data_IF_726259438661
#
_entry.id   IF_726259438661
#
_cell.length_a   1.000
_cell.length_b   1.000
_cell.length_c   1.000
_cell.angle_alpha   90.00
_cell.angle_beta   90.00
_cell.angle_gamma   90.00
#
_symmetry.space_group_name_H-M   'P 1'
#
loop_
_entity.id
_entity.type
_entity.pdbx_description
1 polymer ?
#
# COMPACT_ATOMS: atom_id res chain seq x y z
N UNK A 1 -10.06 -13.37 -12.94
CA UNK A 1 -9.93 -12.59 -11.94
C UNK A 1 -11.62 -11.71 -12.49
N UNK A 2 -11.63 -11.47 -11.12
CA UNK A 2 -12.96 -10.05 -11.45
C UNK A 2 -12.67 -8.93 -11.31
N UNK A 3 -12.62 -7.44 -11.91
CA UNK A 3 -12.49 -6.18 -12.15
C UNK A 3 -13.68 -5.60 -11.78
N UNK A 4 -13.85 -5.04 -10.91
CA UNK A 4 -14.20 -3.97 -9.86
C UNK A 4 -13.95 -2.72 -9.76
N UNK A 5 -14.76 -1.60 -10.20
CA UNK A 5 -15.12 -0.33 -10.01
C UNK A 5 -15.81 0.18 -9.51
N UNK A 6 -15.81 1.14 -8.20
CA UNK A 6 -16.69 1.91 -7.22
C UNK A 6 -15.88 3.73 -7.59
N UNK A 7 -16.92 4.35 -8.44
CA UNK A 7 -16.75 5.70 -8.18
C UNK A 7 -17.79 5.71 -7.10
N UNK A 8 -17.40 7.09 -6.08
CA UNK A 8 -17.87 8.13 -5.22
C UNK A 8 -18.17 8.76 -6.24
N UNK A 9 -19.84 9.61 -7.03
CA UNK A 9 -19.60 11.16 -7.42
C UNK A 9 -19.65 12.02 -6.97
N UNK A 10 -19.88 11.88 -5.93
CA UNK A 10 -19.93 13.05 -4.86
C UNK A 10 -18.62 13.66 -4.49
N UNK A 11 -17.52 12.59 -4.15
CA UNK A 11 -16.08 13.13 -3.88
C UNK A 11 -15.47 12.46 -5.12
N UNK A 12 -14.70 13.17 -5.70
CA UNK A 12 -14.05 12.93 -6.64
C UNK A 12 -12.80 11.26 -6.01
N UNK A 13 -13.15 10.71 -5.78
CA UNK A 13 -12.87 9.25 -5.22
C UNK A 13 -13.05 8.08 -6.17
N UNK A 14 -12.51 7.26 -6.71
CA UNK A 14 -12.39 6.19 -7.26
C UNK A 14 -11.11 4.50 -6.78
N UNK A 15 -12.17 3.37 -5.90
CA UNK A 15 -11.55 2.59 -6.01
C UNK A 15 -11.76 1.27 -7.49
N UNK A 16 -10.60 1.18 -7.15
CA UNK A 16 -10.36 -0.45 -8.47
C UNK A 16 -10.11 -1.57 -7.73
N UNK A 17 -11.09 -2.55 -7.67
CA UNK A 17 -10.26 -3.93 -7.18
C UNK A 17 -10.04 -5.24 -8.56
N UNK A 18 -9.15 -6.12 -8.38
CA UNK A 18 -8.72 -6.98 -9.04
C UNK A 18 -8.83 -7.85 -7.93
N UNK A 19 -10.36 -9.17 -8.76
CA UNK A 19 -10.11 -10.22 -7.77
C UNK A 19 -10.08 -11.70 -7.81
N UNK A 20 -9.20 -12.44 -7.41
CA UNK A 20 -9.36 -14.00 -8.09
C UNK A 20 -10.57 -14.85 -7.96
N UNK A 21 -10.75 -15.46 -8.99
CA UNK A 21 -12.01 -16.00 -9.27
C UNK A 21 -12.14 -17.33 -8.51
N UNK A 22 -11.36 -18.19 -8.30
CA UNK A 22 -11.28 -19.22 -7.55
C UNK A 22 -11.72 -18.86 -6.03
N UNK A 23 -10.82 -18.00 -5.07
CA UNK A 23 -10.58 -17.98 -4.35
C UNK A 23 -10.97 -16.79 -3.68
N UNK A 24 -11.80 -15.77 -4.25
CA UNK A 24 -12.45 -14.22 -3.96
C UNK A 24 -11.46 -13.38 -3.35
N UNK A 25 -10.39 -13.71 -3.56
CA UNK A 25 -9.09 -12.56 -2.87
C UNK A 25 -9.30 -11.56 -3.77
N UNK A 26 -8.71 -10.14 -3.10
CA UNK A 26 -8.61 -8.92 -3.47
C UNK A 26 -6.80 -8.88 -3.68
N UNK A 27 -6.68 -8.98 -5.09
CA UNK A 27 -5.14 -9.42 -5.54
C UNK A 27 -4.60 -8.08 -5.84
N UNK A 28 -5.27 -7.21 -6.62
CA UNK A 28 -5.11 -5.56 -6.80
C UNK A 28 -6.06 -4.39 -6.35
N UNK A 29 -5.20 -4.21 -5.54
CA UNK A 29 -6.57 -2.80 -5.06
C UNK A 29 -5.63 -1.39 -5.43
N UNK A 30 -6.78 -0.13 -6.22
CA UNK A 30 -5.80 1.13 -5.80
C UNK A 30 -7.04 2.09 -5.89
N UNK A 31 -6.87 3.07 -5.00
CA UNK A 31 -7.72 4.16 -4.77
C UNK A 31 -7.23 4.73 -4.80
N UNK A 32 -7.90 6.13 -5.53
CA UNK A 32 -7.47 7.00 -5.87
C UNK A 32 -8.31 8.43 -5.83
N UNK A 33 -7.92 9.71 -5.13
CA UNK A 33 -7.97 10.39 -4.88
C UNK A 33 -7.95 12.07 -5.34
N UNK A 34 -8.77 12.97 -5.84
CA UNK A 34 -8.35 14.26 -6.63
C UNK A 34 -8.97 15.25 -6.20
N UNK A 35 -8.37 16.52 -6.34
CA UNK A 35 -9.22 17.79 -5.99
C UNK A 35 -10.17 18.26 -5.01
N UNK A 36 -9.59 17.30 -3.85
CA UNK A 36 -10.76 17.36 -2.76
C UNK A 36 -10.46 18.55 -1.84
N UNK A 37 -11.68 19.82 -1.20
CA UNK A 37 -11.49 20.80 -0.42
C UNK A 37 -11.99 20.62 0.91
N UNK A 38 -11.26 20.49 1.95
CA UNK A 38 -11.89 20.55 3.08
C UNK A 38 -11.73 22.02 3.99
N UNK A 39 -13.02 22.84 3.99
CA UNK A 39 -13.21 23.94 4.47
C UNK A 39 -12.72 24.26 5.91
N UNK A 40 -13.25 22.93 6.53
CA UNK A 40 -13.26 22.79 8.09
C UNK A 40 -11.57 23.19 8.55
N UNK A 41 -11.20 23.09 7.61
CA UNK A 41 -9.26 22.69 8.01
C UNK A 41 -8.51 23.12 7.35
N UNK A 42 -9.13 23.83 6.31
CA UNK A 42 -8.37 24.96 5.35
C UNK A 42 -7.05 24.58 4.13
N UNK A 43 -7.48 22.53 4.22
CA UNK A 43 -6.34 21.80 3.09
C UNK A 43 -7.24 21.75 1.98
N UNK A 44 -6.57 21.40 1.00
CA UNK A 44 -6.59 20.81 -0.56
C UNK A 44 -5.62 19.41 -0.75
N UNK A 45 -6.38 18.32 -0.96
CA UNK A 45 -5.78 17.14 -1.70
C UNK A 45 -6.02 17.43 -3.35
N UNK A 46 -4.48 17.39 -3.57
CA UNK A 46 -4.37 17.63 -4.82
C UNK A 46 -4.72 16.18 -5.51
N UNK A 47 -3.51 15.16 -5.01
CA UNK A 47 -4.22 14.16 -5.25
C UNK A 47 -3.61 13.06 -4.08
N UNK A 48 -4.26 11.64 -4.10
CA UNK A 48 -3.74 10.63 -2.95
C UNK A 48 -4.28 9.38 -3.47
N UNK A 49 -3.23 8.87 -4.16
CA UNK A 49 -3.79 7.47 -4.69
C UNK A 49 -2.67 6.42 -3.83
N UNK A 50 -3.34 5.58 -3.21
CA UNK A 50 -2.60 4.47 -2.80
C UNK A 50 -3.06 2.82 -4.01
N UNK A 51 -1.90 2.12 -4.23
CA UNK A 51 -1.84 0.57 -4.69
C UNK A 51 -1.47 -0.02 -3.91
N UNK A 52 -2.29 -1.52 -3.84
CA UNK A 52 -1.66 -2.50 -3.00
C UNK A 52 -1.50 -3.64 -4.27
N UNK A 53 -0.72 -4.67 -4.81
CA UNK A 53 -0.55 -5.52 -5.05
C UNK A 53 -0.24 -7.02 -4.77
N UNK A 54 -0.94 -7.81 -4.52
CA UNK A 54 -0.88 -9.28 -3.79
C UNK A 54 0.17 -10.28 -4.97
N UNK A 55 0.34 -11.32 -4.57
CA UNK A 55 0.84 -12.37 -5.27
C UNK A 55 0.44 -13.50 -4.57
N UNK A 56 0.15 -14.85 -5.28
CA UNK A 56 0.06 -16.04 -4.42
C UNK A 56 1.70 -16.86 -3.34
N UNK A 57 1.26 -17.28 -2.23
CA UNK A 57 2.50 -17.99 -1.97
C UNK A 57 2.07 -19.07 -0.93
N UNK A 58 2.43 -20.13 -1.19
CA UNK A 58 1.52 -21.52 -0.81
C UNK A 58 0.34 -21.31 -0.88
N UNK A 59 -0.53 -21.34 0.47
CA UNK A 59 -1.86 -21.31 0.23
C UNK A 59 -2.10 -19.75 0.83
N UNK A 60 -1.43 -18.83 0.92
CA UNK A 60 -1.84 -17.11 1.44
C UNK A 60 -1.06 -16.67 0.43
N UNK A 61 -2.28 -15.33 0.26
CA UNK A 61 -2.00 -14.12 -0.43
C UNK A 61 -0.93 -13.34 0.28
N UNK A 62 0.47 -12.23 -0.08
CA UNK A 62 1.28 -11.80 0.27
C UNK A 62 2.05 -10.90 -0.77
N UNK A 63 1.75 -9.00 0.09
CA UNK A 63 2.21 -8.12 -0.22
C UNK A 63 3.96 -8.57 -1.89
N UNK A 64 2.76 -7.75 -2.62
CA UNK A 64 4.08 -8.07 -3.70
C UNK A 64 4.69 -6.56 -4.41
N UNK A 65 3.46 -5.77 -3.96
CA UNK A 65 3.80 -4.16 -4.85
C UNK A 65 3.18 -3.08 -3.87
N UNK A 66 3.91 -2.30 -2.91
CA UNK A 66 2.65 -1.05 -2.85
C UNK A 66 3.62 0.28 -3.53
N UNK A 67 2.26 0.92 -3.12
CA UNK A 67 2.88 2.61 -3.94
C UNK A 67 2.14 3.48 -3.24
N UNK A 68 2.56 4.50 -2.59
CA UNK A 68 1.55 5.71 -2.14
C UNK A 68 2.05 7.35 -2.38
N UNK A 69 1.09 7.99 -3.23
CA UNK A 69 1.43 9.19 -3.51
C UNK A 69 0.56 9.78 -3.21
N UNK A 70 0.84 11.18 -2.40
CA UNK A 70 0.25 11.54 -1.11
C UNK A 70 0.86 13.49 -1.56
N UNK A 71 -0.32 13.85 -2.33
CA UNK A 71 -0.29 15.55 -2.12
C UNK A 71 -1.21 16.51 -1.76
N UNK A 72 -0.62 17.43 -0.78
CA UNK A 72 -1.24 17.92 -0.10
C UNK A 72 -1.35 19.48 0.50
N UNK A 73 -1.77 20.70 -0.02
CA UNK A 73 -2.02 21.65 0.02
C UNK A 73 -2.63 22.33 1.10
N UNK A 74 -1.88 23.17 2.45
CA UNK A 74 -2.37 23.78 3.88
C UNK A 74 -2.77 25.42 3.23
N UNK A 75 -3.19 25.77 3.58
CA UNK A 75 -4.03 27.11 3.55
C UNK A 75 -3.72 27.91 4.68
N UNK A 76 -2.64 28.71 5.10
CA UNK A 76 -2.41 29.67 6.31
C UNK A 76 -3.84 30.15 6.42
N UNK A 77 -3.97 31.10 7.84
CA UNK A 77 -5.13 32.10 7.66
C UNK A 77 -4.24 33.52 7.49
N UNK A 78 -3.35 33.58 7.44
CA UNK A 78 -2.25 34.88 6.34
C UNK A 78 -2.27 34.79 4.95
N UNK A 79 -2.77 33.25 4.48
CA UNK A 79 -2.92 33.23 3.17
C UNK A 79 -1.22 32.48 2.67
N UNK A 80 -0.45 32.30 3.39
CA UNK A 80 0.53 31.65 2.79
C UNK A 80 -0.30 30.46 2.42
N UNK A 81 0.56 29.46 1.78
CA UNK A 81 0.64 27.99 1.29
C UNK A 81 1.97 27.12 1.44
N UNK A 82 1.44 26.10 2.07
CA UNK A 82 2.31 24.78 2.46
C UNK A 82 2.00 23.59 1.58
N UNK A 83 2.85 23.32 0.61
CA UNK A 83 2.12 22.36 -0.08
C UNK A 83 3.31 20.94 0.17
N UNK A 84 2.83 19.73 0.70
CA UNK A 84 3.45 18.81 1.08
C UNK A 84 3.25 17.38 -0.23
N UNK A 85 4.40 17.15 -0.56
CA UNK A 85 4.37 16.05 -1.93
C UNK A 85 5.11 14.72 -1.10
N UNK A 86 4.67 13.79 -1.23
CA UNK A 86 4.93 12.15 -0.39
C UNK A 86 4.76 11.50 -1.73
N UNK A 87 6.21 10.81 -2.24
CA UNK A 87 6.03 9.46 -2.73
C UNK A 87 6.37 8.36 -2.37
N UNK A 88 5.95 7.71 -2.21
CA UNK A 88 6.62 6.35 -1.40
C UNK A 88 6.22 5.04 -2.74
N UNK A 89 7.30 4.53 -2.92
CA UNK A 89 7.29 3.03 -3.50
C UNK A 89 8.41 1.46 -2.91
N UNK A 90 7.22 0.53 -2.29
CA UNK A 90 7.75 -0.53 -2.45
C UNK A 90 7.73 -1.66 -3.21
N UNK A 91 8.60 -2.24 -3.54
CA UNK A 91 8.45 -3.15 -4.54
C UNK A 91 9.06 -4.52 -3.33
N UNK A 92 8.45 -5.63 -3.37
CA UNK A 92 9.14 -6.71 -3.00
C UNK A 92 9.44 -7.46 -4.39
N UNK A 93 11.25 -7.73 -3.94
CA UNK A 93 11.30 -8.63 -5.20
C UNK A 93 11.16 -9.89 -5.08
N UNK A 94 11.07 -11.08 -5.82
CA UNK A 94 10.23 -12.05 -5.91
C UNK A 94 11.63 -13.02 -4.57
N UNK A 95 10.71 -13.85 -3.53
CA UNK A 95 11.15 -14.63 -2.90
C UNK A 95 11.71 -15.62 -4.06
N UNK A 96 13.09 -16.08 -4.05
CA UNK A 96 13.35 -17.54 -4.57
C UNK A 96 12.47 -18.57 -3.98
N UNK A 97 11.77 -18.80 -4.65
CA UNK A 97 11.00 -20.17 -4.06
C UNK A 97 12.22 -21.24 -3.39
N UNK A 98 13.41 -21.14 -4.06
CA UNK A 98 14.71 -22.10 -3.75
C UNK A 98 15.10 -21.14 -2.55
N UNK A 99 15.59 -22.11 -1.45
CA UNK A 99 15.78 -21.57 -0.31
C UNK A 99 17.12 -21.26 -0.41
N UNK A 100 17.48 -19.59 0.15
CA UNK A 100 18.72 -18.82 0.04
C UNK A 100 19.84 -20.14 0.53
N UNK A 101 20.34 -20.44 -0.42
CA UNK A 101 21.58 -21.52 -0.36
C UNK A 101 22.62 -21.19 1.36
N UNK A 102 22.71 -19.61 1.26
CA UNK A 102 23.42 -18.88 2.01
C UNK A 102 23.24 -18.84 3.28
N UNK A 103 21.74 -18.58 3.26
CA UNK A 103 21.03 -18.55 4.66
C UNK A 103 20.03 -20.25 4.67
N UNK A 104 21.30 -20.86 4.25
CA UNK A 104 21.07 -22.24 4.92
C UNK A 104 21.66 -21.96 7.03
N UNK A 105 20.96 -20.91 7.32
CA UNK A 105 21.10 -20.91 8.88
C UNK A 105 20.00 -21.34 9.30
N UNK A 106 20.52 -22.82 9.61
CA UNK A 106 19.63 -23.52 10.70
C UNK A 106 19.75 -22.72 12.13
N UNK A 107 18.61 -22.25 12.35
CA UNK A 107 18.96 -21.13 13.96
C UNK A 107 19.75 -22.35 14.46
N UNK A 108 20.99 -21.36 14.51
CA UNK A 108 21.91 -22.63 15.88
C UNK A 108 21.06 -22.21 17.23
N UNK A 109 20.58 -23.42 17.69
CA UNK A 109 19.93 -23.08 19.18
C UNK A 109 20.30 -22.79 20.18
N UNK A 110 21.98 -22.73 19.88
CA UNK A 110 22.85 -22.14 21.02
C UNK A 110 23.09 -20.34 20.67
N UNK A 111 22.97 -20.27 19.59
CA UNK A 111 22.95 -18.60 19.06
C UNK A 111 21.24 -17.48 19.21
N UNK A 112 20.35 -18.68 19.66
CA UNK A 112 19.00 -18.60 19.55
C UNK A 112 18.88 -17.46 20.80
N UNK A 113 19.01 -16.28 20.98
CA UNK A 113 18.84 -15.32 22.15
C UNK A 113 17.30 -15.25 22.76
N UNK A 114 16.68 -15.72 22.43
CA UNK A 114 15.30 -16.01 22.69
C UNK A 114 15.01 -17.08 23.36
N UNK A 115 15.68 -18.02 23.76
CA UNK A 115 16.02 -19.18 24.61
C UNK A 115 16.40 -18.43 25.63
N UNK A 116 17.23 -17.43 25.78
CA UNK A 116 17.71 -16.41 27.00
C UNK A 116 16.70 -15.68 27.83
N UNK A 117 15.87 -15.39 27.30
CA UNK A 117 14.60 -14.80 28.14
C UNK A 117 13.65 -15.93 28.84
N UNK A 118 14.19 -16.89 29.99
CA UNK A 118 13.63 -17.51 30.68
C UNK A 118 13.26 -16.71 32.29
#
# INVERSE_FOLDING_TARGET
MYEIEFKNSEADFTCFFLIDKESFAIVEHIAKRENEYFKETNNKINNNEVMYKYRPYQNKWILKESYRNWNRTYLEEDKRQHTIDVKINLEVKDFSVQPFPEFKKSVNEKMDIRRSFK
#
